data_IF_745791013950
#
_entry.id   IF_745791013950
#
_cell.length_a   1.000
_cell.length_b   1.000
_cell.length_c   1.000
_cell.angle_alpha   90.00
_cell.angle_beta   90.00
_cell.angle_gamma   90.00
#
_symmetry.space_group_name_H-M   'P 1'
#
loop_
_entity.id
_entity.type
_entity.pdbx_description
1 polymer ?
#
# COMPACT_ATOMS: atom_id res chain seq x y z
N UNK A 1 11.80 -31.55 3.95
CA UNK A 1 11.24 -30.92 4.49
C UNK A 1 10.61 -29.76 3.42
N UNK A 2 9.51 -29.75 2.70
CA UNK A 2 8.72 -28.95 1.94
C UNK A 2 9.21 -27.43 2.16
N UNK A 3 9.96 -26.53 1.38
CA UNK A 3 10.34 -25.27 1.92
C UNK A 3 9.11 -24.06 1.66
N UNK A 4 8.15 -24.40 2.78
CA UNK A 4 7.39 -23.49 3.01
C UNK A 4 7.79 -21.25 2.76
N UNK A 5 7.50 -21.06 2.01
CA UNK A 5 7.60 -19.71 2.28
C UNK A 5 6.10 -18.40 2.39
N UNK A 6 5.64 -17.72 3.50
CA UNK A 6 4.87 -17.58 4.17
C UNK A 6 5.24 -16.20 3.83
N UNK A 7 4.62 -15.80 2.94
CA UNK A 7 4.11 -13.84 2.86
C UNK A 7 2.19 -13.55 2.16
N UNK A 8 2.33 -12.62 2.67
CA UNK A 8 1.01 -11.88 2.28
C UNK A 8 1.40 -11.79 0.40
N UNK A 9 -0.14 -11.76 0.12
CA UNK A 9 -0.22 -11.38 -1.65
C UNK A 9 0.30 -10.71 -1.76
N UNK A 10 -0.11 -9.25 -0.92
CA UNK A 10 -0.10 -7.99 -1.08
C UNK A 10 1.71 -7.72 -1.32
N UNK A 11 2.53 -8.72 -0.25
CA UNK A 11 3.63 -8.31 -0.58
C UNK A 11 4.32 -9.07 -1.68
N UNK A 12 3.69 -10.37 -1.90
CA UNK A 12 4.39 -11.05 -2.77
C UNK A 12 4.72 -10.38 -4.61
N UNK A 13 3.94 -10.17 -4.80
CA UNK A 13 3.43 -9.39 -6.11
C UNK A 13 5.14 -7.74 -5.81
N UNK A 14 5.28 -7.14 -4.78
CA UNK A 14 6.07 -6.42 -5.10
C UNK A 14 7.39 -6.56 -4.22
N UNK A 15 7.51 -7.87 -3.04
CA UNK A 15 8.64 -7.52 -2.49
C UNK A 15 9.93 -7.32 -3.16
N UNK A 16 10.91 -6.99 -2.09
CA UNK A 16 12.04 -6.67 -2.36
C UNK A 16 13.10 -8.23 -2.91
N UNK A 17 13.23 -8.47 -4.28
CA UNK A 17 14.04 -10.08 -3.97
C UNK A 17 14.71 -10.44 -2.96
N UNK A 18 16.06 -9.79 -2.76
CA UNK A 18 16.87 -9.79 -1.58
C UNK A 18 15.70 -10.26 -0.22
N UNK A 19 15.13 -9.81 0.00
CA UNK A 19 14.09 -9.92 1.29
C UNK A 19 13.48 -11.27 1.23
N UNK A 20 13.04 -11.38 -0.21
CA UNK A 20 12.31 -12.93 -0.47
C UNK A 20 12.98 -13.97 -0.14
N UNK A 21 14.46 -14.05 -0.63
CA UNK A 21 15.32 -14.98 -0.79
C UNK A 21 15.90 -14.97 0.56
N UNK A 22 16.16 -13.84 1.28
CA UNK A 22 16.42 -14.00 3.26
C UNK A 22 15.10 -14.94 3.92
N UNK A 23 14.08 -14.39 3.40
CA UNK A 23 12.77 -14.92 3.85
C UNK A 23 12.66 -16.63 3.44
N UNK A 24 13.08 -16.81 2.58
CA UNK A 24 13.14 -18.56 2.11
C UNK A 24 14.16 -19.22 3.02
N UNK A 25 15.39 -18.54 2.70
CA UNK A 25 16.67 -18.86 3.88
C UNK A 25 16.84 -19.33 5.66
N UNK A 26 14.98 -18.33 6.04
CA UNK A 26 15.04 -18.59 7.27
C UNK A 26 14.94 -17.45 8.21
N UNK A 27 15.34 -15.72 7.84
CA UNK A 27 15.11 -14.95 8.07
C UNK A 27 14.02 -14.40 8.71
N UNK A 28 13.83 -13.93 9.86
CA UNK A 28 12.82 -13.55 10.57
C UNK A 28 12.24 -12.30 9.91
N UNK A 29 10.41 -12.56 9.69
CA UNK A 29 10.14 -10.85 9.69
C UNK A 29 9.60 -10.69 10.92
N UNK A 30 9.80 -9.13 11.02
CA UNK A 30 9.00 -8.80 12.34
C UNK A 30 7.91 -8.06 11.96
N UNK A 31 6.73 -8.68 13.25
CA UNK A 31 5.49 -8.14 13.45
C UNK A 31 5.57 -6.57 13.63
N UNK A 32 4.47 -5.72 13.38
CA UNK A 32 4.37 -4.48 13.61
C UNK A 32 3.51 -4.09 14.72
N UNK A 33 3.66 -3.25 15.71
CA UNK A 33 2.19 -2.75 16.18
C UNK A 33 0.85 -2.73 15.17
N UNK A 34 0.75 -2.02 14.33
CA UNK A 34 -0.03 -1.57 13.23
C UNK A 34 -1.03 -3.48 12.55
N UNK A 35 0.20 -4.29 13.08
CA UNK A 35 -0.58 -5.83 12.53
C UNK A 35 -1.28 -6.26 13.56
N UNK A 36 -0.48 -6.34 14.96
CA UNK A 36 -1.67 -6.48 16.18
C UNK A 36 -2.86 -5.70 16.52
N UNK A 37 -3.14 -4.38 16.30
CA UNK A 37 -4.60 -3.93 16.28
C UNK A 37 -5.05 -4.34 14.77
N UNK A 38 -4.46 -4.55 13.92
CA UNK A 38 -5.41 -5.13 12.53
C UNK A 38 -5.53 -6.89 12.68
N UNK A 39 -5.34 -7.59 13.95
CA UNK A 39 -6.01 -8.73 14.15
C UNK A 39 -7.18 -8.97 14.67
N UNK A 40 -6.88 -7.82 16.36
CA UNK A 40 -8.19 -7.90 16.71
C UNK A 40 -9.36 -6.78 16.64
N UNK A 41 -9.41 -5.79 15.30
CA UNK A 41 -10.34 -5.43 14.60
C UNK A 41 -10.77 -7.01 13.19
N UNK A 42 -10.25 -7.79 13.00
CA UNK A 42 -10.63 -8.79 12.06
C UNK A 42 -11.41 -10.08 13.05
N UNK A 43 -10.78 -10.47 14.37
CA UNK A 43 -11.18 -11.08 15.04
C UNK A 43 -12.75 -10.64 15.19
N UNK A 44 -13.01 -9.54 15.83
CA UNK A 44 -14.35 -9.20 15.95
C UNK A 44 -15.49 -8.99 14.78
N UNK A 45 -14.57 -8.52 13.64
CA UNK A 45 -15.72 -8.42 12.38
C UNK A 45 -16.15 -10.30 11.96
N UNK A 46 -15.19 -10.99 12.23
CA UNK A 46 -14.95 -12.34 11.79
C UNK A 46 -16.12 -13.36 12.31
N UNK A 47 -16.14 -13.08 14.07
CA UNK A 47 -17.33 -13.38 14.72
C UNK A 47 -18.59 -12.55 14.87
N UNK A 48 -19.27 -11.52 13.72
CA UNK A 48 -20.40 -10.58 13.96
C UNK A 48 -21.07 -11.69 13.56
N UNK A 49 -22.97 -11.01 13.69
CA UNK A 49 -24.22 -11.99 13.12
C UNK A 49 -24.00 -12.16 11.99
N UNK A 50 -23.40 -10.98 11.09
CA UNK A 50 -23.22 -10.83 9.71
C UNK A 50 -22.54 -11.84 9.09
N UNK A 51 -21.13 -12.94 9.33
CA UNK A 51 -21.04 -14.48 8.84
C UNK A 51 -21.08 -15.34 9.72
N UNK A 52 -22.45 -15.53 10.48
CA UNK A 52 -22.43 -16.77 10.96
C UNK A 52 -22.33 -17.84 10.49
N UNK A 53 -22.89 -17.75 9.03
CA UNK A 53 -22.97 -18.80 8.09
C UNK A 53 -21.89 -19.03 7.41
N UNK A 54 -20.59 -18.56 7.87
CA UNK A 54 -19.62 -18.53 6.70
C UNK A 54 -18.37 -19.17 7.30
N UNK A 55 -17.45 -19.53 6.74
CA UNK A 55 -16.07 -20.10 7.25
C UNK A 55 -15.30 -19.42 7.49
N UNK A 56 -14.87 -19.13 8.42
CA UNK A 56 -13.89 -18.00 8.98
C UNK A 56 -12.47 -18.96 8.90
N UNK A 57 -11.65 -17.52 8.14
CA UNK A 57 -10.24 -17.85 8.29
C UNK A 57 -9.85 -19.19 6.99
N UNK A 58 -11.05 -19.00 6.23
CA UNK A 58 -10.77 -20.56 5.20
C UNK A 58 -9.64 -20.95 4.49
N UNK A 59 -8.99 -22.06 4.57
CA UNK A 59 -7.55 -22.09 4.13
C UNK A 59 -7.92 -22.91 2.66
N UNK A 60 -7.11 -22.79 1.63
CA UNK A 60 -7.00 -23.49 0.73
C UNK A 60 -5.66 -23.84 -0.48
N UNK A 61 -5.44 -24.66 -1.00
CA UNK A 61 -4.40 -25.06 -1.77
C UNK A 61 -4.61 -24.86 -2.87
N UNK A 62 -3.69 -24.52 -3.68
CA UNK A 62 -4.26 -24.29 -5.55
C UNK A 62 -2.62 -24.77 -6.33
N UNK A 63 -2.56 -25.70 -6.44
CA UNK A 63 -1.46 -26.32 -7.38
C UNK A 63 -1.48 -25.10 -8.67
N UNK A 64 0.15 -25.02 -8.78
CA UNK A 64 0.07 -24.26 -10.08
C UNK A 64 1.67 -24.66 -10.38
N UNK A 65 1.88 -25.51 -11.19
CA UNK A 65 3.67 -26.04 -11.71
C UNK A 65 4.11 -26.29 -10.71
N UNK A 66 5.36 -25.87 -10.13
CA UNK A 66 6.67 -26.38 -9.44
C UNK A 66 6.01 -25.55 -8.08
N UNK A 67 4.72 -24.70 -8.03
CA UNK A 67 4.03 -24.23 -6.91
C UNK A 67 3.09 -24.88 -6.45
N UNK A 68 2.99 -24.57 -4.70
CA UNK A 68 1.74 -24.56 -4.49
C UNK A 68 1.32 -23.21 -3.01
N UNK A 69 0.17 -23.09 -4.19
CA UNK A 69 -0.63 -21.41 -3.65
C UNK A 69 -1.16 -21.72 -2.49
N UNK A 70 -0.87 -21.50 -1.47
CA UNK A 70 -1.39 -21.57 0.00
C UNK A 70 -2.10 -19.85 0.63
N UNK A 71 -3.67 -20.39 0.29
CA UNK A 71 -3.96 -18.97 0.69
C UNK A 71 -5.03 -19.05 2.17
N UNK A 72 -5.27 -18.18 2.66
CA UNK A 72 -6.57 -18.12 3.90
C UNK A 72 -6.82 -16.81 3.58
N UNK A 73 -8.17 -17.43 3.29
CA UNK A 73 -9.62 -16.35 3.54
C UNK A 73 -10.30 -15.70 4.55
N UNK A 74 -9.98 -14.53 4.75
CA UNK A 74 -10.77 -14.62 6.03
C UNK A 74 -11.93 -14.49 6.48
N UNK A 75 -12.99 -14.61 5.48
CA UNK A 75 -14.66 -15.04 5.03
C UNK A 75 -14.91 -15.35 4.45
N UNK A 76 -14.98 -17.11 4.01
CA UNK A 76 -15.89 -17.95 2.99
C UNK A 76 -17.15 -18.18 3.08
N UNK A 77 -17.83 -18.28 2.20
CA UNK A 77 -18.85 -18.70 1.56
C UNK A 77 -19.00 -19.11 0.35
N UNK A 78 -19.75 -20.66 0.03
CA UNK A 78 -19.60 -20.83 -2.03
C UNK A 78 -19.77 -20.17 -2.79
N UNK A 79 -18.49 -19.55 -3.64
CA UNK A 79 -18.84 -18.21 -4.21
C UNK A 79 -19.08 -16.98 -3.79
N UNK A 80 -18.81 -16.71 -2.64
CA UNK A 80 -18.43 -15.71 -1.73
C UNK A 80 -17.00 -15.39 -1.18
N UNK A 81 -16.10 -14.48 -1.55
CA UNK A 81 -15.10 -14.21 -0.90
C UNK A 81 -14.99 -12.78 0.35
N UNK A 82 -14.80 -12.90 1.20
CA UNK A 82 -14.69 -11.35 1.95
C UNK A 82 -13.15 -11.28 2.58
N UNK A 83 -12.38 -10.40 2.13
CA UNK A 83 -11.70 -10.08 2.47
C UNK A 83 -11.65 -8.53 3.65
N UNK A 84 -11.37 -8.70 4.71
CA UNK A 84 -11.20 -7.61 5.77
C UNK A 84 -10.13 -6.87 5.59
N UNK A 85 -10.04 -5.29 6.27
CA UNK A 85 -8.69 -4.53 6.14
C UNK A 85 -9.06 -3.31 6.87
N UNK A 86 -8.04 -3.44 8.16
CA UNK A 86 -8.21 -2.69 9.14
C UNK A 86 -7.50 -1.08 8.71
N UNK A 87 -7.92 -0.75 7.51
CA UNK A 87 -7.31 0.58 7.19
C UNK A 87 -8.69 1.41 6.49
N UNK A 88 -8.89 2.51 6.67
CA UNK A 88 -9.24 4.07 6.42
C UNK A 88 -10.00 3.46 4.62
N UNK A 89 -9.33 3.21 4.09
CA UNK A 89 -8.99 3.48 2.59
C UNK A 89 -8.78 2.26 1.68
N UNK A 90 -9.42 1.15 1.18
CA UNK A 90 -9.22 0.45 0.23
C UNK A 90 -8.45 0.90 -0.96
N UNK A 91 -7.12 0.41 -0.84
CA UNK A 91 -6.22 0.51 -2.28
C UNK A 91 -6.37 -0.57 -3.06
N UNK A 92 -6.06 0.02 -4.67
CA UNK A 92 -5.79 -1.14 -5.17
C UNK A 92 -5.15 -2.63 -4.72
N UNK A 93 -4.42 -2.68 -4.25
CA UNK A 93 -3.65 -4.08 -3.77
C UNK A 93 -4.36 -4.92 -2.66
N UNK A 94 -5.41 -4.15 -2.49
CA UNK A 94 -6.50 -4.89 -1.49
C UNK A 94 -6.93 -5.87 -2.46
N UNK A 95 -7.64 -4.64 -3.11
CA UNK A 95 -9.21 -5.16 -4.33
C UNK A 95 -8.16 -6.71 -5.07
N UNK A 96 -7.08 -6.49 -5.08
CA UNK A 96 -5.98 -7.55 -6.22
C UNK A 96 -6.19 -8.72 -5.44
N UNK A 97 -5.78 -8.85 -3.69
CA UNK A 97 -5.71 -10.40 -2.91
C UNK A 97 -6.90 -10.54 -3.32
N UNK A 98 -8.24 -9.69 -2.56
CA UNK A 98 -9.69 -10.26 -2.94
C UNK A 98 -10.16 -11.09 -4.21
N UNK A 99 -9.64 -10.39 -4.99
CA UNK A 99 -9.88 -11.16 -6.94
C UNK A 99 -9.05 -12.59 -6.63
N UNK A 100 -8.03 -12.22 -6.38
CA UNK A 100 -6.63 -13.97 -6.52
C UNK A 100 -7.80 -14.73 -5.77
N UNK A 101 -8.51 -14.42 -4.74
CA UNK A 101 -9.01 -15.49 -3.46
C UNK A 101 -10.38 -15.92 -4.32
N UNK A 102 -11.05 -14.88 -4.85
CA UNK A 102 -12.33 -15.63 -5.94
C UNK A 102 -11.71 -15.72 -7.02
N UNK A 103 -10.86 -15.75 -7.97
CA UNK A 103 -10.01 -16.76 -8.79
C UNK A 103 -10.04 -17.96 -8.46
N UNK A 104 -9.09 -18.17 -7.35
CA UNK A 104 -9.01 -19.45 -7.46
C UNK A 104 -9.89 -20.06 -6.53
N UNK A 105 -10.57 -19.97 -5.94
CA UNK A 105 -12.30 -20.53 -5.41
C UNK A 105 -12.67 -20.84 -6.73
N UNK A 106 -13.22 -19.63 -7.87
CA UNK A 106 -13.72 -20.23 -9.59
C UNK A 106 -13.45 -21.39 -9.39
N UNK A 107 -12.03 -21.53 -9.74
CA UNK A 107 -11.36 -22.77 -10.54
C UNK A 107 -11.01 -23.77 -9.42
N UNK A 108 -11.36 -24.04 -8.00
CA UNK A 108 -10.98 -25.24 -7.08
C UNK A 108 -11.96 -26.09 -6.56
N UNK A 109 -13.68 -24.84 -6.89
CA UNK A 109 -14.88 -25.38 -6.13
C UNK A 109 -15.96 -25.64 -7.91
N UNK A 110 -14.96 -25.47 -9.14
CA UNK A 110 -15.75 -25.62 -10.18
C UNK A 110 -17.41 -24.74 -10.40
N UNK A 111 -17.20 -23.34 -9.63
CA UNK A 111 -17.83 -22.40 -9.57
C UNK A 111 -17.77 -21.69 -10.89
N UNK A 112 -19.34 -20.72 -11.37
CA UNK A 112 -19.58 -20.25 -13.13
C UNK A 112 -18.77 -18.58 -12.63
N UNK A 113 -18.98 -18.39 -11.37
CA UNK A 113 -18.57 -17.15 -10.85
C UNK A 113 -18.48 -16.92 -9.06
N UNK A 114 -17.15 -16.06 -8.88
CA UNK A 114 -17.24 -16.31 -7.39
C UNK A 114 -16.99 -14.11 -7.20
N UNK A 115 -18.22 -13.67 -6.03
CA UNK A 115 -18.18 -12.35 -5.46
C UNK A 115 -16.98 -12.65 -4.77
N UNK A 116 -16.32 -11.19 -5.09
CA UNK A 116 -14.87 -11.12 -3.94
C UNK A 116 -15.32 -9.50 -3.40
N UNK A 117 -15.36 -9.35 -1.88
CA UNK A 117 -15.56 -7.91 -1.33
C UNK A 117 -14.25 -7.79 -0.46
N UNK A 118 -13.97 -6.37 -0.42
CA UNK A 118 -13.42 -5.69 0.40
C UNK A 118 -13.92 -4.86 1.49
N UNK A 119 -13.65 -4.63 2.65
CA UNK A 119 -14.43 -4.11 3.79
C UNK A 119 -13.27 -3.55 4.52
N UNK A 120 -13.43 -2.29 4.56
CA UNK A 120 -12.49 -1.48 5.18
C UNK A 120 -13.15 -1.33 6.32
N UNK A 121 -12.14 -1.72 7.98
CA UNK A 121 -12.78 -1.89 9.22
C UNK A 121 -12.95 -0.34 9.95
N UNK A 122 -11.80 0.33 9.61
CA UNK A 122 -12.40 1.46 9.99
C UNK A 122 -12.91 2.46 9.47
N UNK A 123 -13.94 2.10 8.47
CA UNK A 123 -14.84 3.20 8.00
C UNK A 123 -15.57 2.22 7.08
N UNK A 124 -16.81 2.78 6.49
CA UNK A 124 -17.92 2.42 5.87
C UNK A 124 -17.68 1.69 4.35
N UNK A 125 -16.57 2.14 4.25
CA UNK A 125 -16.28 1.82 2.50
C UNK A 125 -15.98 0.17 2.78
N UNK A 126 -17.02 -0.38 1.81
CA UNK A 126 -16.79 -1.74 0.97
C UNK A 126 -16.80 -1.45 -0.84
N UNK A 127 -15.97 -2.41 -0.90
CA UNK A 127 -15.64 -2.76 -2.81
C UNK A 127 -16.39 -3.88 -2.68
N UNK A 128 -17.35 -4.46 -3.73
CA UNK A 128 -17.90 -5.87 -4.38
C UNK A 128 -17.71 -5.73 -5.93
N UNK A 129 -17.28 -6.98 -5.99
CA UNK A 129 -16.82 -6.99 -7.32
C UNK A 129 -17.28 -8.40 -7.52
N UNK A 130 -17.10 -8.75 -9.30
CA UNK A 130 -17.83 -10.45 -9.49
C UNK A 130 -16.24 -10.81 -10.08
N UNK A 131 -16.05 -11.82 -10.97
CA UNK A 131 -15.26 -12.85 -11.17
C UNK A 131 -15.81 -13.69 -11.83
N UNK A 132 -16.03 -13.71 -13.56
CA UNK A 132 -16.58 -14.81 -14.20
C UNK A 132 -15.48 -16.24 -13.89
N UNK A 133 -16.11 -17.56 -14.61
CA UNK A 133 -14.78 -18.59 -14.48
C UNK A 133 -13.82 -18.44 -15.42
N UNK A 134 -14.23 -17.81 -16.81
CA UNK A 134 -13.06 -17.91 -17.78
C UNK A 134 -12.13 -16.72 -17.95
N UNK A 135 -12.93 -15.83 -17.04
CA UNK A 135 -11.82 -14.40 -16.24
C UNK A 135 -10.91 -15.17 -15.63
N UNK A 136 -11.28 -15.79 -14.43
CA UNK A 136 -10.87 -16.13 -13.23
C UNK A 136 -9.03 -17.37 -13.90
N UNK A 137 -9.61 -17.94 -14.57
CA UNK A 137 -9.04 -18.96 -15.57
C UNK A 137 -7.69 -18.12 -16.24
N UNK A 138 -8.05 -16.52 -16.95
CA UNK A 138 -6.86 -15.85 -17.42
C UNK A 138 -6.21 -15.30 -16.54
N UNK A 139 -6.96 -14.40 -15.46
CA UNK A 139 -6.13 -13.84 -14.67
C UNK A 139 -5.14 -14.52 -13.71
N UNK A 140 -5.86 -16.08 -13.47
CA UNK A 140 -4.36 -16.98 -12.41
C UNK A 140 -3.32 -17.37 -13.89
N UNK A 141 -3.55 -17.12 -14.86
CA UNK A 141 -2.83 -17.77 -16.03
C UNK A 141 -1.56 -16.63 -16.49
N UNK A 142 -2.61 -15.53 -16.88
CA UNK A 142 -1.94 -14.12 -17.05
C UNK A 142 -1.33 -13.42 -16.44
N UNK A 143 -1.92 -13.28 -15.00
CA UNK A 143 -2.21 -11.91 -14.25
C UNK A 143 -1.19 -12.34 -12.97
N UNK A 144 -0.99 -13.89 -12.39
CA UNK A 144 0.18 -14.40 -11.35
C UNK A 144 1.04 -15.03 -12.03
N UNK A 145 1.38 -16.08 -12.73
CA UNK A 145 1.83 -16.49 -13.76
C UNK A 145 3.23 -15.58 -13.57
N UNK A 146 3.16 -14.90 -14.35
CA UNK A 146 4.58 -14.01 -14.56
C UNK A 146 5.35 -13.92 -12.92
N UNK A 147 4.59 -13.35 -11.92
CA UNK A 147 5.08 -13.80 -10.78
C UNK A 147 5.57 -14.27 -10.18
N UNK A 148 4.81 -15.74 -10.52
CA UNK A 148 5.56 -17.08 -10.10
C UNK A 148 6.90 -17.22 -10.42
N UNK A 149 6.91 -17.06 -12.20
CA UNK A 149 8.24 -16.74 -12.85
C UNK A 149 9.23 -16.20 -11.60
N UNK A 150 9.22 -15.07 -11.73
CA UNK A 150 9.86 -14.16 -10.63
C UNK A 150 10.29 -14.66 -9.87
N UNK A 151 9.82 -15.38 -9.05
CA UNK A 151 9.60 -15.67 -7.59
C UNK A 151 10.78 -17.01 -7.53
N UNK A 152 10.57 -17.97 -8.93
CA UNK A 152 11.39 -18.90 -9.25
C UNK A 152 12.95 -18.42 -9.33
N UNK A 153 12.78 -17.50 -10.16
CA UNK A 153 13.95 -17.26 -10.81
C UNK A 153 14.66 -16.37 -9.80
N UNK A 154 13.95 -15.59 -8.60
CA UNK A 154 15.08 -14.95 -7.33
C UNK A 154 15.47 -15.81 -6.35
N UNK A 155 14.32 -17.30 -6.14
CA UNK A 155 14.90 -18.33 -5.11
C UNK A 155 16.00 -19.07 -5.83
N UNK A 156 16.06 -19.38 -6.98
CA UNK A 156 17.12 -20.32 -7.55
C UNK A 156 18.21 -19.83 -7.93
N UNK A 157 18.09 -18.18 -8.18
CA UNK A 157 19.46 -17.26 -8.29
C UNK A 157 20.46 -17.45 -7.40
N UNK A 158 21.73 -17.54 -7.20
CA UNK A 158 22.98 -18.21 -6.88
C UNK A 158 23.16 -16.48 -5.95
N UNK A 159 23.05 -15.32 -6.43
CA UNK A 159 23.27 -14.15 -6.10
C UNK A 159 22.00 -13.28 -6.33
N UNK A 160 21.49 -12.69 -5.73
CA UNK A 160 20.04 -11.96 -5.88
C UNK A 160 20.36 -10.16 -5.54
N UNK A 161 20.32 -9.63 -6.62
CA UNK A 161 20.72 -8.08 -6.78
C UNK A 161 19.75 -7.25 -5.50
N UNK A 162 20.81 -6.67 -4.66
CA UNK A 162 20.57 -5.87 -3.86
C UNK A 162 19.81 -4.65 -3.90
N UNK A 163 19.00 -4.14 -5.14
CA UNK A 163 18.48 -3.00 -5.73
C UNK A 163 18.16 -2.41 -4.29
N UNK A 164 17.99 -1.36 -4.12
CA UNK A 164 16.93 -0.61 -3.03
C UNK A 164 15.84 -0.49 -3.44
N UNK A 165 14.96 -0.98 -2.28
CA UNK A 165 13.33 -1.44 -2.56
C UNK A 165 12.80 0.26 -1.99
N UNK A 166 12.06 1.20 -3.07
CA UNK A 166 11.31 2.46 -2.73
C UNK A 166 10.25 2.27 -1.76
N UNK A 167 10.08 0.89 -1.73
CA UNK A 167 8.51 0.83 -0.64
C UNK A 167 9.26 0.32 0.73
N UNK A 168 10.09 -0.91 0.63
CA UNK A 168 10.57 -1.94 1.84
C UNK A 168 11.61 -1.13 2.66
N UNK A 169 12.49 -0.36 2.28
CA UNK A 169 14.04 -0.04 2.36
C UNK A 169 14.62 0.53 4.12
N UNK A 170 13.08 1.29 3.99
CA UNK A 170 13.22 2.24 5.38
C UNK A 170 13.03 2.00 6.65
N UNK A 171 12.08 0.84 6.41
CA UNK A 171 12.10 -0.12 8.07
C UNK A 171 12.21 -1.32 7.57
N UNK A 172 13.56 -1.54 6.74
CA UNK A 172 13.80 -3.24 6.35
C UNK A 172 14.74 -3.46 7.38
N UNK A 173 13.97 -4.74 7.93
CA UNK A 173 14.96 -5.48 8.80
C UNK A 173 15.96 -6.23 8.66
N UNK A 174 15.98 -6.35 7.34
CA UNK A 174 17.33 -6.80 6.48
C UNK A 174 17.97 -5.70 6.21
N UNK A 175 17.98 -4.39 6.01
CA UNK A 175 19.13 -3.15 5.61
C UNK A 175 20.68 -3.71 6.30
N UNK A 176 20.64 -4.29 6.62
CA UNK A 176 22.26 -4.40 7.42
C UNK A 176 22.96 -5.41 6.37
N UNK A 177 22.55 -6.70 6.18
CA UNK A 177 22.70 -7.66 4.91
C UNK A 177 22.68 -6.81 3.92
N UNK A 178 22.04 -5.96 3.22
CA UNK A 178 22.23 -4.99 2.27
C UNK A 178 23.48 -4.21 2.12
N UNK A 179 23.49 -3.18 3.38
CA UNK A 179 24.63 -2.95 3.67
C UNK A 179 26.15 -3.08 3.68
N UNK A 180 26.20 -4.84 4.03
CA UNK A 180 27.90 -5.62 3.52
C UNK A 180 28.39 -5.26 2.14
N UNK A 181 27.17 -5.14 1.35
CA UNK A 181 27.46 -5.32 -0.21
C UNK A 181 28.01 -4.04 -0.50
N UNK A 182 29.27 -4.57 -0.86
CA UNK A 182 30.22 -2.95 -1.59
C UNK A 182 29.15 -2.49 -2.87
N UNK A 183 28.42 -2.74 -3.13
CA UNK A 183 28.22 -2.44 -4.40
C UNK A 183 26.54 -1.54 -4.09
N UNK A 184 26.18 -1.67 -2.58
CA UNK A 184 24.59 -1.24 -2.59
C UNK A 184 24.59 0.26 -2.23
N UNK A 185 23.99 0.96 -3.38
CA UNK A 185 24.15 2.25 -2.85
C UNK A 185 24.10 3.24 -2.25
N UNK A 186 23.15 2.37 -1.06
CA UNK A 186 22.74 3.19 -0.04
C UNK A 186 23.45 1.95 1.25
N UNK A 187 24.80 2.15 1.22
CA UNK A 187 26.07 1.59 2.26
C UNK A 187 25.81 2.07 3.19
N UNK A 188 26.35 3.32 3.21
CA UNK A 188 26.73 4.28 3.87
C UNK A 188 25.71 5.01 4.53
N UNK A 189 24.63 5.02 4.29
CA UNK A 189 23.33 6.50 4.12
C UNK A 189 23.52 6.82 5.57
N UNK A 190 23.44 6.30 6.64
CA UNK A 190 23.59 6.91 8.04
C UNK A 190 24.55 7.54 8.15
N UNK A 191 26.13 7.32 8.00
CA UNK A 191 26.82 8.53 8.38
C UNK A 191 26.43 9.42 7.32
N UNK A 192 26.10 9.58 5.85
CA UNK A 192 26.06 10.65 5.31
C UNK A 192 25.28 11.88 5.98
N UNK A 193 25.60 13.17 5.92
CA UNK A 193 25.17 14.21 6.04
C UNK A 193 23.38 14.48 5.07
N UNK A 194 22.90 15.63 5.96
CA UNK A 194 21.87 15.84 5.02
C UNK A 194 21.90 16.30 3.82
N UNK A 195 23.53 16.95 3.80
CA UNK A 195 23.75 17.63 1.91
C UNK A 195 24.15 16.48 1.02
N UNK A 196 24.82 15.58 1.94
CA UNK A 196 25.59 14.56 0.96
C UNK A 196 24.56 13.73 0.63
N UNK A 197 22.90 13.48 1.42
CA UNK A 197 21.95 12.58 1.30
C UNK A 197 21.19 13.35 -0.54
N UNK A 198 20.97 14.57 0.09
CA UNK A 198 20.22 15.71 -0.82
C UNK A 198 21.56 15.53 -2.43
N UNK A 199 22.56 15.62 -2.41
CA UNK A 199 23.38 15.13 -3.63
C UNK A 199 23.08 14.08 -4.26
N UNK A 200 22.98 13.22 -3.71
CA UNK A 200 23.09 11.71 -3.96
C UNK A 200 21.89 11.54 -4.48
N UNK A 201 20.21 12.17 -3.74
CA UNK A 201 18.97 12.32 -4.59
C UNK A 201 19.03 12.99 -5.69
N UNK A 202 19.50 14.18 -5.99
CA UNK A 202 19.97 15.17 -7.12
C UNK A 202 20.29 13.90 -8.34
N UNK A 203 21.60 12.55 -8.03
CA UNK A 203 22.30 12.40 -8.74
C UNK A 203 21.05 11.19 -9.17
N UNK A 204 20.91 10.49 -8.09
CA UNK A 204 20.17 9.02 -8.69
C UNK A 204 18.35 9.27 -8.67
N UNK A 205 17.96 9.93 -9.79
CA UNK A 205 16.37 10.65 -9.57
C UNK A 205 15.69 9.53 -10.48
N UNK A 206 16.19 8.62 -10.72
CA UNK A 206 15.16 7.17 -10.70
C UNK A 206 14.76 6.39 -9.70
N UNK A 207 15.18 6.66 -8.21
CA UNK A 207 15.03 5.51 -7.51
C UNK A 207 15.15 6.62 -6.40
N UNK A 208 14.41 7.70 -6.11
CA UNK A 208 13.62 9.11 -5.54
C UNK A 208 13.18 8.75 -4.29
N UNK A 209 12.17 7.99 -3.98
CA UNK A 209 11.65 7.47 -2.83
C UNK A 209 12.16 7.02 -1.58
N UNK A 210 13.23 6.20 -1.72
CA UNK A 210 13.97 6.21 -0.63
C UNK A 210 15.00 7.31 0.12
N UNK A 211 15.61 7.84 -0.83
CA UNK A 211 16.34 9.20 -0.42
C UNK A 211 15.22 10.33 -0.03
N UNK A 212 14.35 10.18 -0.77
CA UNK A 212 13.11 11.04 -0.21
C UNK A 212 12.97 11.31 1.39
N UNK A 213 12.45 9.71 1.99
CA UNK A 213 12.06 9.46 3.03
C UNK A 213 13.45 9.68 3.70
N UNK A 214 14.52 9.46 3.68
CA UNK A 214 16.03 10.16 4.37
C UNK A 214 15.85 11.44 4.61
N UNK A 215 15.63 11.84 3.47
CA UNK A 215 15.97 13.65 3.81
C UNK A 215 14.84 14.38 4.59
N UNK A 216 13.40 13.70 4.39
CA UNK A 216 12.15 14.32 5.08
C UNK A 216 12.20 14.11 7.04
N UNK A 217 13.34 13.31 7.43
CA UNK A 217 13.25 13.06 8.20
C UNK A 217 14.49 14.08 9.01
N UNK A 218 15.26 15.10 8.23
CA UNK A 218 16.26 16.21 8.31
C UNK A 218 15.27 17.79 7.94
N UNK A 219 14.97 17.54 6.97
CA UNK A 219 14.56 19.18 6.34
C UNK A 219 13.76 19.69 7.28
N UNK A 220 12.81 19.08 8.31
CA UNK A 220 11.07 19.33 9.13
C UNK A 220 12.16 20.19 9.90
N UNK A 221 13.38 19.98 10.31
CA UNK A 221 14.41 20.54 11.90
C UNK A 221 15.04 21.79 10.76
N UNK A 222 15.40 21.97 10.13
CA UNK A 222 16.58 22.86 9.02
C UNK A 222 15.85 23.88 8.26
N UNK A 223 14.89 23.35 7.19
CA UNK A 223 14.67 23.79 6.31
C UNK A 223 14.83 23.50 5.09
N UNK A 224 15.09 23.96 3.75
CA UNK A 224 15.28 23.26 2.98
C UNK A 224 16.89 23.48 2.41
N UNK A 225 17.51 22.60 1.56
CA UNK A 225 19.00 21.85 2.23
C UNK A 225 19.44 22.01 0.51
N UNK A 226 20.43 23.17 0.69
CA UNK A 226 21.00 23.54 -1.14
C UNK A 226 21.79 23.10 -2.05
N UNK A 227 21.76 22.40 -3.09
CA UNK A 227 23.05 21.51 -3.36
C UNK A 227 23.15 21.69 -5.27
N UNK A 228 23.56 22.61 -5.24
CA UNK A 228 23.89 23.58 -6.32
C UNK A 228 23.12 24.34 -6.94
N UNK A 229 22.70 24.80 -7.94
CA UNK A 229 20.95 25.75 -8.22
C UNK A 229 19.81 24.46 -7.90
N UNK A 230 19.63 23.98 -6.96
CA UNK A 230 18.53 23.45 -6.55
C UNK A 230 18.79 22.74 -5.47
N UNK A 231 17.12 23.46 -4.78
CA UNK A 231 17.24 22.93 -3.10
C UNK A 231 16.55 21.95 -3.08
N UNK A 232 16.31 20.84 -2.45
CA UNK A 232 15.67 19.85 -1.91
C UNK A 232 15.30 20.25 -0.28
N UNK A 233 13.92 20.16 -0.15
CA UNK A 233 13.28 19.67 0.93
C UNK A 233 11.43 20.36 0.74
N UNK A 234 10.96 20.78 1.64
CA UNK A 234 9.14 21.18 1.93
C UNK A 234 9.35 22.27 0.70
N UNK A 235 8.77 22.44 -0.22
CA UNK A 235 7.87 23.39 -0.73
C UNK A 235 6.45 23.44 0.05
N UNK A 236 5.95 24.96 -0.18
CA UNK A 236 4.43 25.01 0.08
C UNK A 236 4.12 24.94 -1.68
N UNK A 237 3.64 23.77 -1.52
CA UNK A 237 3.13 23.27 -2.98
C UNK A 237 1.83 23.60 -3.04
N UNK A 238 1.15 24.84 -4.16
CA UNK A 238 0.34 25.07 -3.78
C UNK A 238 -0.60 24.33 -4.93
N UNK A 239 0.02 23.20 -5.27
CA UNK A 239 -0.84 22.21 -6.35
C UNK A 239 -0.99 20.98 -5.81
N UNK A 240 -1.32 20.45 -5.20
CA UNK A 240 -2.01 18.90 -5.12
C UNK A 240 -3.69 19.02 -5.89
N UNK A 241 -4.25 18.56 -6.53
CA UNK A 241 -5.72 18.94 -6.71
C UNK A 241 -6.35 17.25 -6.50
N UNK A 242 -7.21 17.20 -6.59
CA UNK A 242 -7.67 16.45 -6.11
C UNK A 242 -9.91 17.10 -6.69
N UNK A 243 -10.40 16.01 -7.57
CA UNK A 243 -11.65 16.53 -7.45
C UNK A 243 -12.69 15.65 -7.03
N UNK A 244 -13.59 16.13 -6.25
CA UNK A 244 -14.42 15.11 -5.60
C UNK A 244 -15.50 16.32 -5.71
N UNK A 245 -16.16 15.62 -6.54
CA UNK A 245 -17.69 16.91 -6.71
C UNK A 245 -18.54 16.05 -6.43
N UNK A 246 -19.08 14.68 -6.48
CA UNK A 246 -20.48 14.04 -5.73
C UNK A 246 -20.28 13.93 -4.38
N UNK A 247 -18.87 14.03 -3.45
CA UNK A 247 -18.89 14.14 -2.28
C UNK A 247 -19.40 15.11 -1.42
N UNK A 248 -18.91 16.23 -1.55
CA UNK A 248 -19.26 17.39 -1.20
C UNK A 248 -21.03 17.82 -0.41
N UNK A 249 -21.84 17.72 -1.24
CA UNK A 249 -23.26 17.95 -1.43
C UNK A 249 -23.45 16.55 0.21
N UNK A 250 -23.19 15.57 -0.06
CA UNK A 250 -23.30 14.56 1.71
C UNK A 250 -22.51 14.82 2.61
N UNK A 251 -21.16 15.30 2.01
CA UNK A 251 -20.50 15.94 3.40
C UNK A 251 -21.05 17.46 3.98
N UNK A 252 -21.68 18.08 3.29
CA UNK A 252 -22.36 19.31 3.89
C UNK A 252 -23.41 19.31 4.57
N UNK A 253 -24.21 17.83 4.05
CA UNK A 253 -25.56 17.47 4.73
C UNK A 253 -25.22 16.94 6.50
N UNK A 254 -24.15 15.92 5.90
CA UNK A 254 -23.13 15.52 7.61
C UNK A 254 -22.69 16.12 8.60
N UNK A 255 -22.30 17.21 7.75
CA UNK A 255 -21.75 18.73 8.39
C UNK A 255 -22.71 19.07 9.60
N UNK A 256 -23.82 19.71 8.61
CA UNK A 256 -24.98 20.06 9.25
C UNK A 256 -25.49 19.15 10.33
N UNK A 257 -25.29 18.07 10.55
CA UNK A 257 -26.36 17.09 11.42
C UNK A 257 -25.27 16.94 12.23
N UNK A 258 -23.76 17.04 11.86
CA UNK A 258 -22.88 16.33 13.32
C UNK A 258 -21.53 17.73 13.15
N UNK A 259 -21.65 19.06 13.60
CA UNK A 259 -21.12 20.42 13.31
C UNK A 259 -19.31 20.36 14.14
N UNK A 260 -19.40 19.42 15.16
CA UNK A 260 -18.09 19.05 15.75
C UNK A 260 -17.12 18.16 14.55
N UNK A 261 -17.84 17.61 13.75
CA UNK A 261 -16.94 16.70 13.31
C UNK A 261 -16.79 17.37 11.75
N UNK A 262 -17.13 18.51 11.90
CA UNK A 262 -16.68 18.99 10.38
C UNK A 262 -15.06 19.74 10.05
N UNK A 263 -14.21 19.54 11.15
CA UNK A 263 -13.14 19.71 10.92
C UNK A 263 -12.50 18.99 10.15
N UNK A 264 -13.16 17.39 10.10
CA UNK A 264 -12.36 15.85 9.72
C UNK A 264 -12.64 16.05 7.74
N UNK A 265 -13.16 16.52 7.65
CA UNK A 265 -13.89 16.19 6.03
C UNK A 265 -13.70 17.50 4.86
N UNK A 266 -12.53 18.20 5.10
CA UNK A 266 -12.89 19.21 3.86
C UNK A 266 -11.13 19.57 3.51
N UNK A 267 -10.63 19.33 2.30
CA UNK A 267 -9.79 19.37 1.67
C UNK A 267 -9.83 20.13 -0.07
N UNK A 268 -9.19 21.36 0.13
CA UNK A 268 -10.23 21.63 -0.93
C UNK A 268 -8.98 22.87 -2.21
N UNK A 269 -8.96 22.58 -3.15
CA UNK A 269 -8.70 23.39 -4.69
C UNK A 269 -8.67 24.88 -3.93
N UNK A 270 -7.74 25.08 -3.87
CA UNK A 270 -7.99 26.86 -3.65
C UNK A 270 -8.05 27.98 -4.50
N UNK A 271 -8.05 27.21 -6.23
CA UNK A 271 -8.42 28.31 -7.37
C UNK A 271 -10.62 27.93 -7.18
N UNK A 272 -10.42 26.56 -6.57
CA UNK A 272 -12.35 26.68 -6.51
C UNK A 272 -12.77 26.91 -5.20
N UNK A 273 -12.14 26.53 -4.41
CA UNK A 273 -12.35 27.76 -2.90
C UNK A 273 -13.07 28.83 -3.34
N UNK A 274 -12.13 29.70 -3.81
CA UNK A 274 -12.22 31.48 -4.20
C UNK A 274 -14.02 31.06 -5.35
N UNK A 275 -14.12 30.37 -5.94
CA UNK A 275 -14.58 30.37 -6.84
C UNK A 275 -16.37 29.72 -5.56
N UNK A 276 -16.33 29.09 -5.03
CA UNK A 276 -17.23 28.76 -4.02
C UNK A 276 -17.79 29.65 -3.08
N UNK A 277 -16.67 30.00 -2.43
CA UNK A 277 -16.83 31.06 -1.78
C UNK A 277 -17.51 32.54 -1.87
N UNK A 278 -17.38 32.81 -3.46
CA UNK A 278 -18.11 33.87 -3.94
C UNK A 278 -19.64 33.05 -4.68
N UNK A 279 -20.12 32.04 -4.33
CA UNK A 279 -21.26 31.31 -5.30
C UNK A 279 -22.17 31.25 -4.01
N UNK A 280 -21.36 30.79 -2.40
CA UNK A 280 -21.95 30.30 -1.22
C UNK A 280 -21.27 31.41 -0.03
N UNK A 281 -22.31 32.43 0.63
CA UNK A 281 -22.13 33.06 1.75
C UNK A 281 -21.68 32.48 2.71
N UNK A 282 -20.26 32.56 3.44
CA UNK A 282 -20.22 31.99 4.81
C UNK A 282 -19.44 30.46 4.71
N UNK A 283 -19.25 30.07 3.51
CA UNK A 283 -18.35 28.82 3.47
C UNK A 283 -16.93 28.91 3.57
N UNK A 284 -16.36 29.99 3.75
CA UNK A 284 -14.70 30.33 3.97
C UNK A 284 -14.86 29.83 5.20
N UNK A 285 -15.70 29.57 6.19
CA UNK A 285 -15.33 28.92 7.73
C UNK A 285 -15.23 27.61 8.07
N UNK A 286 -15.62 26.87 7.03
CA UNK A 286 -15.80 25.68 7.08
C UNK A 286 -14.55 24.85 6.12
N UNK A 287 -13.48 25.69 5.67
CA UNK A 287 -12.35 25.23 4.96
C UNK A 287 -11.62 25.07 6.04
N UNK A 288 -10.94 24.07 6.17
CA UNK A 288 -9.43 23.69 6.36
C UNK A 288 -8.99 23.81 5.35
N UNK A 289 -7.89 24.52 5.03
CA UNK A 289 -6.44 24.85 4.27
C UNK A 289 -5.30 23.57 4.88
N UNK A 290 -5.05 22.33 5.02
CA UNK A 290 -3.91 22.16 5.15
C UNK A 290 -3.24 22.30 3.99
N UNK A 291 -2.68 22.85 4.09
CA UNK A 291 -0.86 22.94 3.30
C UNK A 291 0.11 21.82 3.55
N UNK A 292 -0.59 20.61 2.59
CA UNK A 292 0.57 20.08 2.41
C UNK A 292 1.63 20.44 1.79
N UNK A 293 2.95 20.71 2.60
CA UNK A 293 4.21 20.67 1.99
C UNK A 293 4.40 19.78 1.10
N UNK A 294 5.01 19.94 -0.23
CA UNK A 294 5.17 19.00 -0.88
C UNK A 294 6.67 18.76 -0.56
N UNK A 295 7.64 17.48 -0.18
CA UNK A 295 8.82 17.31 -0.17
C UNK A 295 9.50 17.06 -1.91
N UNK A 296 10.34 17.87 -2.61
CA UNK A 296 11.00 18.02 -3.74
C UNK A 296 12.09 18.39 -4.03
N UNK A 297 12.63 18.77 -5.17
CA UNK A 297 13.33 19.71 -5.80
C UNK A 297 13.06 20.78 -6.57
N UNK A 298 13.40 22.15 -5.70
CA UNK A 298 13.01 23.49 -6.20
C UNK A 298 14.06 23.86 -7.10
N UNK A 299 13.96 23.93 -8.35
CA UNK A 299 15.26 24.60 -9.18
C UNK A 299 14.91 26.97 -8.97
N UNK A 300 15.79 27.08 -8.21
CA UNK A 300 15.87 28.65 -8.33
C UNK A 300 16.04 28.85 -9.66
N UNK A 301 15.10 29.57 -9.37
CA UNK A 301 14.96 31.31 -10.75
C UNK A 301 16.09 32.18 -10.41
#
# INVERSE_FOLDING_TARGET
>A
MSEVIRTSFTKFTTICPLKLKLMHEGSRTFSTDEQLDGIDLHELEQYSDEYRDAEIEHWFELPWDDFLLVGKIDIYRPGVVVELKAVYHIEPIHRRQARFYAAAMCVLEDLPECVYRVRALRSDQTIEEVIQRPEAEQYLQKGIAPYLRRVKEILEADKVPTTPSIRECVNCPNLDVCRRDKSFPLRHIDEKTPQEIAEMYVILRSQLRILEQWLRRYTNVRGPIQVGEEAVGWDLCERTVYDYEPVLIKVLEHIKEHPDRAKDFIRINLAKKRQMCNEIPGLENYFHIELKPRFGIIRRK
#
